data_IF_617576589059
#
_entry.id   IF_617576589059
#
_cell.length_a   1.000
_cell.length_b   1.000
_cell.length_c   1.000
_cell.angle_alpha   90.00
_cell.angle_beta   90.00
_cell.angle_gamma   90.00
#
_symmetry.space_group_name_H-M   'P 1'
#
loop_
_entity.id
_entity.type
_entity.pdbx_description
1 polymer ?
#
# COMPACT_ATOMS: atom_id res chain seq x y z
N UNK A 1 -7.58 -16.94 11.31
CA UNK A 1 -7.15 -15.37 10.59
C UNK A 1 -8.38 -15.00 9.74
N UNK A 2 -9.07 -13.91 10.33
CA UNK A 2 -10.03 -13.64 9.69
C UNK A 2 -10.62 -12.20 9.96
N UNK A 3 -10.21 -11.35 9.30
CA UNK A 3 -9.56 -9.95 9.76
C UNK A 3 -10.05 -8.82 8.51
N UNK A 4 -10.69 -8.60 7.55
CA UNK A 4 -10.81 -7.47 6.95
C UNK A 4 -9.67 -6.20 7.11
N UNK A 5 -9.02 -6.36 6.00
CA UNK A 5 -7.73 -5.71 6.32
C UNK A 5 -8.23 -3.50 5.66
N UNK A 6 -9.36 -3.87 5.15
CA UNK A 6 -10.07 -2.92 4.68
C UNK A 6 -11.07 -1.97 5.72
N UNK A 7 -10.95 -1.58 6.39
CA UNK A 7 -12.03 -1.01 7.39
C UNK A 7 -13.06 -0.34 6.31
N UNK A 8 -14.73 -0.74 6.75
CA UNK A 8 -15.49 -0.02 5.86
C UNK A 8 -15.93 1.14 5.77
N UNK A 9 -15.75 1.90 4.63
CA UNK A 9 -15.90 3.41 4.05
C UNK A 9 -16.70 4.13 5.52
N UNK A 10 -17.78 3.65 5.15
CA UNK A 10 -18.81 4.44 6.24
C UNK A 10 -18.39 4.25 7.33
N UNK A 11 -17.74 3.06 8.28
CA UNK A 11 -17.40 3.13 9.47
C UNK A 11 -15.75 4.35 9.99
N UNK A 12 -15.35 4.53 8.50
CA UNK A 12 -14.38 5.11 8.39
C UNK A 12 -14.78 6.51 8.46
N UNK A 13 -15.53 6.80 7.61
CA UNK A 13 -16.14 8.39 7.71
C UNK A 13 -16.85 8.69 8.99
N UNK A 14 -17.52 8.04 9.69
CA UNK A 14 -18.52 7.81 10.60
C UNK A 14 -17.12 8.78 11.88
N UNK A 15 -16.31 7.44 12.33
CA UNK A 15 -15.03 7.94 13.28
C UNK A 15 -14.43 9.29 12.52
N UNK A 16 -13.97 9.67 11.45
CA UNK A 16 -13.62 10.27 11.10
C UNK A 16 -14.33 11.91 12.12
N UNK A 17 -15.39 11.94 11.57
CA UNK A 17 -16.62 12.93 11.69
C UNK A 17 -16.48 13.22 13.10
N UNK A 18 -16.08 12.03 13.87
CA UNK A 18 -16.31 12.36 15.98
C UNK A 18 -15.14 13.46 16.09
N UNK A 19 -14.24 13.38 15.68
CA UNK A 19 -13.13 13.97 15.87
C UNK A 19 -13.05 15.73 15.39
N UNK A 20 -12.47 16.91 16.81
CA UNK A 20 -12.88 17.81 16.56
C UNK A 20 -11.63 18.69 15.18
N UNK A 21 -10.47 18.07 14.90
CA UNK A 21 -9.44 18.18 14.36
C UNK A 21 -9.17 16.75 13.32
N UNK A 22 -8.96 16.99 12.14
CA UNK A 22 -8.37 15.63 11.79
C UNK A 22 -7.07 15.87 10.59
N UNK A 23 -6.87 14.54 10.07
CA UNK A 23 -5.32 15.07 9.12
C UNK A 23 -5.26 14.23 7.97
N UNK A 24 -5.35 14.67 6.99
CA UNK A 24 -5.38 14.25 5.42
C UNK A 24 -4.10 14.22 4.93
N UNK A 25 -3.41 12.85 4.39
CA UNK A 25 -2.44 12.88 3.61
C UNK A 25 -2.26 12.31 2.59
N UNK A 26 -1.72 12.45 1.28
CA UNK A 26 -1.75 11.72 0.58
C UNK A 26 -0.23 11.33 0.06
N UNK A 27 -0.05 10.19 0.13
CA UNK A 27 1.18 8.95 -0.40
C UNK A 27 1.60 8.62 -1.52
N UNK A 28 2.33 9.71 -2.16
CA UNK A 28 2.25 9.44 -3.70
C UNK A 28 2.92 8.21 -3.95
N UNK A 29 2.58 7.38 -4.69
CA UNK A 29 3.16 6.23 -5.03
C UNK A 29 3.77 5.06 -3.87
N UNK A 30 2.80 5.17 -3.25
CA UNK A 30 2.96 4.33 -1.79
C UNK A 30 3.32 2.89 -1.78
N UNK A 31 2.57 2.06 -2.83
CA UNK A 31 2.64 0.62 -3.34
C UNK A 31 4.35 0.81 -3.78
N UNK A 32 4.81 1.90 -4.39
CA UNK A 32 6.54 1.99 -4.98
C UNK A 32 7.47 2.13 -4.08
N UNK A 33 6.66 1.95 -2.61
CA UNK A 33 7.73 2.32 -1.16
C UNK A 33 7.83 0.74 -0.85
N UNK A 34 7.09 -0.04 -0.71
CA UNK A 34 7.17 -1.33 -0.49
C UNK A 34 8.15 -2.41 -1.20
N UNK A 35 9.37 -2.96 -0.83
CA UNK A 35 9.65 -3.98 -1.86
C UNK A 35 9.21 -5.26 -2.03
N UNK A 36 9.46 -6.34 -2.71
CA UNK A 36 8.99 -7.44 -2.58
C UNK A 36 9.87 -8.61 -2.44
N UNK A 37 9.56 -9.18 -1.92
CA UNK A 37 10.24 -10.53 -1.26
C UNK A 37 11.19 -10.85 -2.29
N UNK A 38 12.99 -11.32 -2.44
CA UNK A 38 13.49 -11.46 -3.84
C UNK A 38 12.84 -12.75 -4.82
N UNK A 39 12.58 -13.62 -3.84
CA UNK A 39 12.07 -14.83 -4.13
C UNK A 39 10.34 -14.81 -4.98
N UNK A 40 9.62 -13.59 -4.72
CA UNK A 40 8.58 -13.74 -5.49
C UNK A 40 8.78 -12.46 -6.56
N UNK A 41 9.31 -11.37 -6.55
CA UNK A 41 9.97 -11.06 -7.59
C UNK A 41 9.68 -11.55 -9.28
N UNK A 42 9.95 -12.91 -9.07
CA UNK A 42 10.03 -13.37 -10.51
C UNK A 42 8.25 -13.41 -10.88
N UNK A 43 7.00 -13.40 -9.89
CA UNK A 43 5.99 -13.60 -10.58
C UNK A 43 5.42 -12.43 -10.80
N UNK A 44 6.35 -11.32 -10.74
CA UNK A 44 5.51 -10.07 -11.40
C UNK A 44 6.93 -9.71 -12.39
N UNK A 45 7.43 -10.61 -13.40
CA UNK A 45 8.20 -10.19 -14.23
C UNK A 45 7.22 -9.73 -14.99
N UNK A 46 7.80 -8.69 -15.97
CA UNK A 46 7.28 -8.10 -17.33
C UNK A 46 7.76 -8.17 -18.29
N UNK A 47 7.34 -8.73 -19.48
CA UNK A 47 8.10 -8.51 -20.63
C UNK A 47 7.84 -7.33 -21.63
N UNK A 48 8.89 -6.65 -22.25
CA UNK A 48 8.64 -5.07 -22.65
C UNK A 48 9.47 -5.38 -24.21
N UNK A 49 8.49 -4.88 -25.34
CA UNK A 49 8.99 -5.19 -26.44
C UNK A 49 8.89 -3.53 -27.53
N UNK A 50 10.26 -3.25 -27.74
CA UNK A 50 10.37 -1.88 -28.23
C UNK A 50 10.26 -1.73 -29.41
N UNK A 51 9.97 -2.70 -30.53
CA UNK A 51 9.55 -2.52 -31.31
C UNK A 51 9.94 -3.85 -32.48
N UNK A 52 9.06 -4.36 -33.10
CA UNK A 52 8.60 -5.77 -34.27
C UNK A 52 10.22 -6.53 -34.42
N UNK A 53 11.13 -5.48 -34.36
CA UNK A 53 12.25 -6.51 -34.49
C UNK A 53 13.47 -6.36 -33.68
N UNK A 54 12.99 -6.09 -32.07
CA UNK A 54 13.80 -5.81 -30.87
C UNK A 54 13.62 -6.77 -30.53
N UNK A 55 15.27 -7.17 -29.53
CA UNK A 55 15.15 -7.99 -28.93
C UNK A 55 14.52 -8.27 -27.48
N UNK A 56 13.40 -8.88 -27.14
CA UNK A 56 12.11 -8.89 -26.27
C UNK A 56 13.36 -8.85 -24.51
N UNK A 57 12.72 -8.27 -23.85
CA UNK A 57 13.57 -7.69 -22.37
C UNK A 57 12.73 -8.30 -21.35
N UNK A 58 13.54 -8.87 -20.57
CA UNK A 58 11.87 -9.09 -19.40
C UNK A 58 12.90 -8.51 -18.07
N UNK A 59 11.76 -7.94 -17.57
CA UNK A 59 12.62 -7.06 -16.29
C UNK A 59 11.43 -7.56 -14.94
N UNK A 60 12.27 -7.29 -13.81
CA UNK A 60 11.17 -8.19 -12.90
C UNK A 60 11.02 -6.72 -11.94
N UNK A 61 9.83 -6.41 -11.32
CA UNK A 61 9.60 -5.36 -10.82
C UNK A 61 9.99 -5.82 -9.08
N UNK A 62 10.77 -4.96 -8.60
CA UNK A 62 11.52 -4.54 -7.10
C UNK A 62 10.28 -4.59 -5.95
N UNK A 63 9.23 -4.14 -6.28
CA UNK A 63 8.47 -3.04 -5.64
C UNK A 63 6.91 -3.69 -5.80
N UNK A 64 5.65 -3.38 -4.71
CA UNK A 64 4.63 -3.57 -5.13
C UNK A 64 4.02 -2.55 -6.28
N UNK A 65 3.33 -3.37 -7.05
CA UNK A 65 2.74 -2.67 -8.67
C UNK A 65 1.27 -2.59 -8.50
N UNK A 66 0.84 -1.53 -9.03
CA UNK A 66 -0.94 -1.40 -9.26
C UNK A 66 -1.29 -2.52 -10.44
N UNK A 67 -2.24 -2.99 -9.71
CA UNK A 67 -2.96 -4.12 -10.56
C UNK A 67 -2.82 -5.82 -9.79
N UNK A 68 -2.54 -5.82 -8.59
CA UNK A 68 -2.68 -7.00 -8.29
C UNK A 68 -3.22 -6.86 -7.01
N UNK A 69 -4.69 -7.96 -6.47
CA UNK A 69 -5.46 -7.96 -6.15
C UNK A 69 -4.96 -7.68 -4.33
N UNK A 70 -3.98 -7.81 -3.92
CA UNK A 70 -3.07 -7.87 -2.46
C UNK A 70 -2.88 -5.98 -2.30
N UNK A 71 -2.64 -5.59 -3.48
CA UNK A 71 -1.85 -3.99 -3.33
C UNK A 71 -2.49 -3.53 -2.31
N UNK A 72 -3.92 -3.85 -1.71
CA UNK A 72 -4.72 -2.53 -0.52
C UNK A 72 -3.86 -3.56 0.60
N UNK A 73 -3.76 -4.51 0.70
CA UNK A 73 -3.55 -5.32 1.57
C UNK A 73 -2.02 -5.21 2.13
N UNK A 74 -1.16 -4.64 1.20
CA UNK A 74 0.30 -4.41 1.57
C UNK A 74 0.08 -2.85 2.06
N UNK A 75 -0.56 -2.16 1.40
CA UNK A 75 -0.41 -0.89 1.96
C UNK A 75 -1.23 -0.79 3.37
N UNK A 76 -2.15 -1.27 3.50
CA UNK A 76 -3.06 -0.94 4.78
C UNK A 76 -2.08 -1.50 6.04
N UNK A 77 -1.68 -2.59 5.63
CA UNK A 77 -0.32 -3.49 6.75
C UNK A 77 0.78 -2.86 7.08
N UNK A 78 1.32 -1.94 5.92
CA UNK A 78 2.94 -1.73 6.13
C UNK A 78 2.58 -0.13 6.56
N UNK A 79 1.35 0.52 6.08
CA UNK A 79 1.07 1.89 7.04
C UNK A 79 0.40 1.44 9.15
N UNK A 80 0.28 0.90 9.14
CA UNK A 80 -0.42 0.17 10.00
C UNK A 80 0.84 -0.34 11.26
N UNK A 81 2.15 -0.74 10.57
CA UNK A 81 3.46 -1.55 11.60
C UNK A 81 3.93 0.01 11.22
N UNK A 82 4.11 0.85 10.70
CA UNK A 82 4.96 1.84 10.81
C UNK A 82 4.14 2.87 11.98
N UNK A 83 2.88 2.88 11.82
CA UNK A 83 2.31 3.29 13.30
C UNK A 83 2.43 2.82 14.36
N UNK A 84 2.65 1.73 14.73
CA UNK A 84 3.24 0.77 16.26
C UNK A 84 4.55 1.02 15.92
N UNK A 85 5.65 1.21 15.16
CA UNK A 85 6.62 1.39 15.31
C UNK A 85 7.35 2.59 15.67
N UNK A 86 6.01 3.64 15.30
CA UNK A 86 6.94 5.31 15.23
C UNK A 86 6.16 5.83 16.69
N UNK A 87 5.03 4.74 17.53
CA UNK A 87 4.19 5.51 18.40
C UNK A 87 4.62 6.29 19.48
N UNK A 88 6.15 5.11 19.79
CA UNK A 88 7.01 5.57 20.60
C UNK A 88 7.42 7.02 21.23
N UNK A 89 7.71 7.47 19.50
CA UNK A 89 8.59 8.56 19.14
C UNK A 89 7.32 9.56 19.00
N UNK A 90 6.41 9.37 18.39
CA UNK A 90 5.57 10.41 18.51
C UNK A 90 4.12 10.30 19.34
N UNK A 91 4.04 10.89 20.57
CA UNK A 91 3.16 10.83 21.80
C UNK A 91 1.19 11.50 21.23
N UNK A 92 1.25 11.29 19.82
CA UNK A 92 -0.40 11.95 19.57
C UNK A 92 -0.52 10.00 19.40
N UNK A 93 -1.92 9.84 20.21
CA UNK A 93 -2.76 8.98 19.65
C UNK A 93 -3.60 8.89 17.94
N UNK A 94 -2.31 9.23 17.13
CA UNK A 94 -2.88 9.22 15.67
C UNK A 94 -3.36 7.71 15.39
N UNK A 95 -4.93 7.47 15.36
CA UNK A 95 -4.86 6.39 14.62
C UNK A 95 -5.03 6.35 13.19
N UNK A 96 -4.34 6.32 12.38
CA UNK A 96 -4.27 5.80 10.75
C UNK A 96 -5.36 5.26 10.51
N UNK A 97 -5.96 6.03 9.58
CA UNK A 97 -7.21 5.09 8.85
C UNK A 97 -6.97 5.13 7.19
N UNK A 98 -6.37 4.04 6.36
CA UNK A 98 -6.10 3.87 5.21
C UNK A 98 -7.46 3.88 4.81
N UNK A 99 -7.89 4.54 3.92
CA UNK A 99 -8.48 4.06 2.48
C UNK A 99 -8.04 4.49 1.16
N UNK A 100 -7.83 2.64 0.80
CA UNK A 100 -7.49 2.70 -0.48
C UNK A 100 -8.89 3.11 -1.52
N UNK A 101 -8.44 4.00 -2.57
CA UNK A 101 -9.25 4.33 -3.56
C UNK A 101 -9.26 2.57 -4.47
N UNK A 102 -10.28 2.09 -4.46
CA UNK A 102 -10.06 1.04 -5.90
C UNK A 102 -10.03 1.22 -6.87
#
# INVERSE_FOLDING_TARGET
MKGDVAEDVFQAISRFRRHKFAFTTYIQKMYRQILIDPDQQDLQRIVWETGPNAEVSAYHLKTVTYGMSSVPFFGIRTLQQLAEDEKSRFLWHLRFCCTTPT
#
